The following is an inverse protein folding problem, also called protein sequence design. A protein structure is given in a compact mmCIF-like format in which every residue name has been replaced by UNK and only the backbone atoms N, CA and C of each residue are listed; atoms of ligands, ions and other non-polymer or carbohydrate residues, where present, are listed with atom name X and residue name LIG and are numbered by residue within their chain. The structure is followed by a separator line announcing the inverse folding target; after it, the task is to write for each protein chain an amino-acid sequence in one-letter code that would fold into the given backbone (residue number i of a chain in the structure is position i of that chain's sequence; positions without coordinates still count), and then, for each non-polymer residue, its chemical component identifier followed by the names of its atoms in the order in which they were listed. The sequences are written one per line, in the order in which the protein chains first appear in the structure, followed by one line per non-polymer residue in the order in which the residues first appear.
data_IF_983613082255
#
_entry.id   IF_983613082255
#
_cell.length_a   1.000
_cell.length_b   1.000
_cell.length_c   1.000
_cell.angle_alpha   90.00
_cell.angle_beta   90.00
_cell.angle_gamma   90.00
#
_symmetry.space_group_name_H-M   'P 1'
#
loop_
_entity.id
_entity.type
_entity.pdbx_description
1 polymer ?
#
# COMPACT_ATOMS: atom_id res chain seq x y z
N UNK A 1 68.93 -32.51 -30.24
CA UNK A 1 68.12 -31.41 -30.66
C UNK A 1 67.15 -32.35 -30.24
N UNK A 2 66.38 -31.36 -30.00
CA UNK A 2 65.37 -32.01 -29.33
C UNK A 2 64.86 -30.70 -28.85
N UNK A 3 63.62 -30.32 -29.85
CA UNK A 3 62.71 -28.95 -29.52
C UNK A 3 61.99 -29.19 -28.38
N UNK A 4 61.37 -28.47 -27.46
CA UNK A 4 60.55 -28.66 -26.79
C UNK A 4 59.66 -27.68 -26.99
N UNK A 5 57.79 -27.60 -27.23
CA UNK A 5 56.70 -27.64 -27.61
C UNK A 5 56.09 -27.10 -26.09
N UNK A 6 56.18 -25.36 -25.82
CA UNK A 6 55.74 -24.77 -25.18
C UNK A 6 54.12 -25.02 -25.28
N UNK A 7 53.30 -25.62 -24.31
CA UNK A 7 51.87 -25.51 -24.66
C UNK A 7 51.64 -24.41 -23.81
N UNK A 8 50.76 -23.29 -24.43
CA UNK A 8 49.95 -21.85 -24.02
C UNK A 8 48.68 -22.76 -23.65
N UNK A 9 48.89 -22.18 -22.29
CA UNK A 9 47.17 -22.58 -21.75
C UNK A 9 46.17 -21.09 -22.34
N UNK A 10 45.17 -21.87 -22.71
CA UNK A 10 44.26 -20.50 -23.32
C UNK A 10 43.53 -20.53 -21.73
N UNK A 11 43.81 -19.41 -20.81
CA UNK A 11 42.92 -18.92 -19.92
C UNK A 11 41.78 -18.71 -20.25
N UNK A 12 40.99 -19.10 -20.13
CA UNK A 12 39.05 -18.78 -20.47
C UNK A 12 38.67 -18.13 -19.09
N UNK A 13 38.69 -16.67 -19.45
CA UNK A 13 38.05 -15.46 -18.46
C UNK A 13 36.39 -15.85 -18.79
N UNK A 14 35.50 -16.19 -17.49
CA UNK A 14 34.23 -16.43 -17.73
C UNK A 14 33.80 -15.48 -16.83
N UNK A 15 33.62 -14.50 -17.91
CA UNK A 15 32.82 -12.92 -17.06
C UNK A 15 31.24 -13.07 -17.22
N UNK A 16 30.88 -13.54 -15.58
CA UNK A 16 29.52 -13.98 -15.03
C UNK A 16 29.05 -12.42 -15.12
N UNK A 17 28.59 -12.17 -16.41
CA UNK A 17 27.28 -10.76 -16.10
C UNK A 17 26.17 -10.91 -15.37
N UNK A 18 26.34 -10.33 -14.35
CA UNK A 18 25.84 -10.38 -13.23
C UNK A 18 24.29 -9.92 -13.43
N UNK A 19 23.11 -10.29 -14.28
CA UNK A 19 22.08 -9.77 -14.68
C UNK A 19 21.56 -8.95 -13.49
N UNK A 20 21.82 -7.52 -12.85
CA UNK A 20 21.10 -6.85 -11.91
C UNK A 20 19.42 -6.82 -12.50
N UNK A 21 18.82 -7.48 -11.86
CA UNK A 21 17.30 -7.50 -11.83
C UNK A 21 17.05 -6.89 -11.19
N UNK A 22 17.11 -5.13 -12.00
CA UNK A 22 16.33 -3.61 -11.23
C UNK A 22 14.86 -4.64 -11.05
N UNK A 23 14.17 -5.31 -10.18
CA UNK A 23 13.26 -5.37 -9.68
C UNK A 23 12.39 -4.01 -9.61
N UNK A 24 11.01 -3.73 -10.65
CA UNK A 24 10.56 -2.09 -10.52
C UNK A 24 9.52 -2.52 -9.11
N UNK A 25 10.14 -1.43 -7.90
CA UNK A 25 9.22 -1.44 -7.36
C UNK A 25 8.36 -0.92 -7.93
N UNK A 26 7.08 -1.56 -7.07
CA UNK A 26 5.60 -1.28 -7.30
C UNK A 26 5.27 0.02 -7.16
N UNK A 27 4.83 1.48 -7.56
CA UNK A 27 4.82 2.65 -7.60
C UNK A 27 2.87 2.71 -7.65
N UNK A 28 2.60 3.40 -6.09
CA UNK A 28 1.21 4.02 -6.09
C UNK A 28 1.20 5.38 -6.56
N UNK A 29 2.45 6.06 -7.33
CA UNK A 29 1.91 7.03 -7.98
C UNK A 29 1.96 8.22 -6.83
N UNK A 30 1.47 9.45 -7.16
CA UNK A 30 1.77 10.46 -6.21
C UNK A 30 0.72 10.34 -5.26
N UNK A 31 0.83 10.97 -3.79
CA UNK A 31 -1.02 10.78 -2.90
C UNK A 31 -1.60 12.44 -3.74
N UNK A 32 -2.59 12.20 -2.46
CA UNK A 32 -3.52 13.98 -2.89
C UNK A 32 -2.56 14.99 -2.34
N UNK A 33 -1.52 14.54 -2.17
CA UNK A 33 -0.70 15.82 -1.81
C UNK A 33 0.94 16.14 -3.09
N UNK A 34 0.58 15.41 -3.73
CA UNK A 34 1.31 15.19 -4.94
C UNK A 34 3.07 14.43 -4.05
N UNK A 35 3.17 13.53 -2.82
CA UNK A 35 3.89 12.92 -3.15
C UNK A 35 4.07 11.54 -3.31
N UNK A 36 4.93 10.73 -3.72
CA UNK A 36 5.22 9.69 -4.16
C UNK A 36 5.08 8.64 -3.05
N UNK A 37 4.42 7.87 -3.37
CA UNK A 37 4.08 6.80 -2.62
C UNK A 37 4.22 5.28 -3.38
N UNK A 38 5.63 4.64 -2.90
CA UNK A 38 5.97 3.29 -3.23
C UNK A 38 5.98 1.95 -2.30
N UNK A 39 5.67 0.78 -3.03
CA UNK A 39 5.10 -0.15 -2.33
C UNK A 39 6.18 -0.45 -1.46
N UNK A 40 7.54 -0.28 -1.48
CA UNK A 40 8.45 -0.27 -0.21
C UNK A 40 8.20 0.07 0.99
N UNK A 41 7.49 1.49 0.77
CA UNK A 41 7.21 2.90 2.03
C UNK A 41 6.13 2.09 2.38
N UNK A 42 5.77 0.95 2.45
CA UNK A 42 4.04 0.52 2.86
C UNK A 42 4.44 -1.18 3.58
N UNK A 43 5.34 -1.58 2.63
CA UNK A 43 6.11 -2.89 3.26
C UNK A 43 6.17 -3.33 4.81
N UNK A 44 6.01 -4.53 5.49
CA UNK A 44 6.83 -4.09 6.67
C UNK A 44 5.44 -3.89 7.78
N UNK A 45 4.29 -3.14 7.61
CA UNK A 45 3.17 -2.24 7.68
C UNK A 45 1.90 -2.77 8.14
N UNK A 46 0.81 -2.98 8.99
CA UNK A 46 -0.61 -3.35 8.93
C UNK A 46 -0.79 -1.83 7.74
N UNK A 47 -1.74 -2.22 7.19
CA UNK A 47 -2.51 -1.10 6.73
C UNK A 47 -4.36 -1.21 6.38
N UNK A 48 -4.53 -0.47 6.75
CA UNK A 48 -6.13 -0.47 7.05
C UNK A 48 -6.59 0.55 5.56
N UNK A 49 -6.86 -0.19 4.74
CA UNK A 49 -7.41 0.28 3.49
C UNK A 49 -9.14 0.73 3.15
N UNK A 50 -9.58 1.72 3.09
CA UNK A 50 -10.80 2.50 3.30
C UNK A 50 -11.01 2.69 1.53
N UNK A 51 -12.23 2.19 0.89
CA UNK A 51 -12.35 2.46 -0.22
C UNK A 51 -13.47 3.35 0.14
N UNK A 52 -13.62 4.92 -0.71
CA UNK A 52 -14.43 5.79 -0.48
C UNK A 52 -15.26 6.85 -1.89
N UNK A 53 -15.88 7.40 -1.72
CA UNK A 53 -16.16 8.23 -2.79
C UNK A 53 -17.12 9.44 -3.02
N UNK A 54 -17.14 10.94 -2.73
CA UNK A 54 -17.61 11.68 -2.69
C UNK A 54 -19.17 11.61 -2.64
N UNK A 55 -20.04 10.97 -3.79
CA UNK A 55 -21.19 10.58 -3.66
C UNK A 55 -21.30 9.80 -2.20
N UNK A 56 -20.55 9.02 -1.30
CA UNK A 56 -21.03 8.25 -0.63
C UNK A 56 -20.89 8.34 0.73
N UNK A 57 -22.34 9.16 1.12
CA UNK A 57 -23.04 9.97 2.33
C UNK A 57 -21.96 9.17 4.24
N UNK A 58 -22.34 7.87 3.79
CA UNK A 58 -21.80 7.18 5.01
C UNK A 58 -20.12 7.24 4.80
N UNK A 59 -19.52 7.68 3.74
CA UNK A 59 -18.22 7.62 3.78
C UNK A 59 -17.55 8.69 4.56
N UNK A 60 -18.55 9.48 4.59
CA UNK A 60 -17.72 11.15 5.11
C UNK A 60 -18.59 10.58 6.24
N UNK A 61 -19.49 10.21 7.10
CA UNK A 61 -19.17 10.06 8.71
C UNK A 61 -17.88 9.22 9.33
N UNK A 62 -17.63 8.29 8.54
CA UNK A 62 -16.44 7.31 8.90
C UNK A 62 -15.21 8.19 8.80
N UNK A 63 -15.25 8.71 7.84
CA UNK A 63 -13.66 9.69 7.55
C UNK A 63 -13.28 10.34 8.93
N UNK A 64 -13.95 10.86 9.80
CA UNK A 64 -13.25 11.37 11.29
C UNK A 64 -12.62 10.54 12.10
N UNK A 65 -13.50 9.59 12.17
CA UNK A 65 -12.91 7.90 12.89
C UNK A 65 -11.76 7.28 12.36
N UNK A 66 -11.62 7.46 10.91
CA UNK A 66 -10.07 6.99 10.09
C UNK A 66 -9.32 8.02 10.34
N UNK A 67 -9.40 9.23 10.73
CA UNK A 67 -8.61 10.34 11.07
C UNK A 67 -8.10 10.12 12.05
N UNK A 68 -8.82 9.68 13.35
CA UNK A 68 -8.63 9.84 14.76
C UNK A 68 -7.72 8.29 14.82
N UNK A 69 -8.24 7.03 14.15
CA UNK A 69 -7.22 6.14 13.55
C UNK A 69 -6.00 6.55 13.48
N UNK A 70 -5.62 7.08 12.36
CA UNK A 70 -4.14 7.51 11.64
C UNK A 70 -3.44 7.84 12.82
N UNK A 71 -3.85 9.15 13.61
CA UNK A 71 -3.27 9.99 14.79
C UNK A 71 -2.85 8.49 15.57
N UNK A 72 -3.86 7.80 16.28
CA UNK A 72 -3.09 6.73 17.19
C UNK A 72 -2.66 5.88 16.64
N UNK A 73 -2.09 5.20 15.32
CA UNK A 73 -1.51 4.69 14.44
C UNK A 73 0.05 5.32 14.51
N UNK A 74 0.27 6.63 14.95
CA UNK A 74 1.22 7.16 14.50
C UNK A 74 2.71 6.62 15.61
N UNK A 75 3.49 6.04 15.24
CA UNK A 75 4.92 5.52 16.23
C UNK A 75 4.60 4.34 16.03
N UNK A 76 3.54 3.72 15.38
CA UNK A 76 3.38 2.01 15.35
C UNK A 76 3.64 1.86 13.81
N UNK A 77 4.20 0.26 13.71
CA UNK A 77 3.95 -0.03 12.02
C UNK A 77 2.87 -0.17 11.58
N UNK A 78 2.17 0.70 11.76
CA UNK A 78 0.62 0.73 11.10
C UNK A 78 0.37 2.09 10.32
N UNK A 79 -0.76 1.87 9.01
CA UNK A 79 -0.73 3.14 8.44
C UNK A 79 -2.91 3.30 8.11
N UNK A 80 -3.61 3.76 8.25
CA UNK A 80 -4.40 4.18 7.22
C UNK A 80 -4.10 4.63 5.99
N UNK A 81 -4.84 4.07 4.97
CA UNK A 81 -4.57 4.44 3.46
C UNK A 81 -5.85 4.70 2.94
N UNK A 82 -6.36 5.53 2.49
CA UNK A 82 -7.46 5.84 1.41
C UNK A 82 -7.29 5.17 0.24
N UNK A 83 -8.25 4.68 -0.62
CA UNK A 83 -8.43 4.74 -2.16
C UNK A 83 -9.74 5.32 -2.14
N UNK A 84 -9.73 6.14 -3.37
CA UNK A 84 -10.78 6.97 -4.02
C UNK A 84 -11.68 5.73 -5.37
N UNK A 85 -13.01 5.47 -4.82
CA UNK A 85 -13.53 4.78 -5.55
C UNK A 85 -13.99 4.83 -7.27
N UNK A 86 -13.93 6.06 -7.31
CA UNK A 86 -13.89 6.66 -8.71
C UNK A 86 -12.50 6.87 -9.35
N UNK A 87 -11.18 6.17 -8.59
CA UNK A 87 -10.26 6.57 -9.45
C UNK A 87 -9.58 7.67 -9.33
N UNK A 88 -10.20 9.10 -8.79
CA UNK A 88 -9.60 10.64 -9.01
C UNK A 88 -7.88 10.82 -9.03
N UNK A 89 -7.24 11.47 -9.70
CA UNK A 89 -5.96 11.65 -9.89
C UNK A 89 -6.20 13.05 -9.67
N UNK A 90 -4.41 13.61 -9.64
CA UNK A 90 -3.95 14.85 -9.35
C UNK A 90 -4.94 15.77 -8.36
N UNK A 91 -5.34 17.18 -8.49
CA UNK A 91 -6.10 17.92 -8.47
C UNK A 91 -7.53 17.83 -8.25
N UNK A 92 -8.16 16.82 -9.02
CA UNK A 92 -9.19 16.14 -8.72
C UNK A 92 -9.30 15.38 -7.12
N UNK A 93 -7.89 14.30 -6.90
CA UNK A 93 -8.15 13.68 -6.10
C UNK A 93 -7.99 14.72 -4.41
N UNK A 94 -7.54 15.65 -5.25
CA UNK A 94 -6.59 16.77 -3.77
C UNK A 94 -8.02 16.89 -3.46
N UNK A 95 -9.09 18.06 -4.10
CA UNK A 95 -10.49 18.90 -3.87
C UNK A 95 -10.99 17.74 -3.20
N UNK A 96 -11.40 16.21 -3.55
CA UNK A 96 -12.06 15.46 -3.20
C UNK A 96 -11.56 15.13 -1.76
N UNK A 97 -10.97 14.52 -1.50
CA UNK A 97 -9.82 14.22 -0.23
C UNK A 97 -9.88 15.49 0.91
N UNK A 98 -9.71 17.24 0.33
CA UNK A 98 -10.47 18.19 0.97
C UNK A 98 -11.38 18.04 1.55
N UNK A 99 -12.31 18.07 0.63
CA UNK A 99 -13.59 18.14 0.58
C UNK A 99 -14.53 17.31 1.67
N UNK A 100 -13.30 15.97 2.47
CA UNK A 100 -14.05 15.33 3.09
C UNK A 100 -13.07 15.27 5.02
N UNK A 101 -12.24 16.64 4.46
CA UNK A 101 -11.42 16.52 5.85
C UNK A 101 -10.31 15.68 6.08
N UNK A 102 -9.85 14.62 4.81
CA UNK A 102 -9.34 13.14 4.82
C UNK A 102 -7.61 13.82 5.30
N UNK A 103 -7.38 12.74 5.87
CA UNK A 103 -5.77 13.48 7.06
C UNK A 103 -4.95 12.45 6.42
N UNK A 104 -5.07 11.30 6.53
CA UNK A 104 -4.26 10.03 6.18
C UNK A 104 -3.95 9.96 4.44
N UNK A 105 -2.82 9.36 4.30
CA UNK A 105 -2.60 8.94 3.09
C UNK A 105 -3.43 8.66 1.75
N UNK A 106 -3.58 9.10 0.50
CA UNK A 106 -4.53 9.05 -0.01
C UNK A 106 -3.84 8.54 -1.60
N UNK A 107 -4.15 7.05 -1.73
CA UNK A 107 -3.64 6.51 -3.07
C UNK A 107 -3.92 6.98 -4.45
N UNK A 108 -3.23 7.58 -5.32
CA UNK A 108 -3.68 7.65 -6.70
C UNK A 108 -4.05 6.33 -7.71
N UNK A 109 -3.18 5.12 -7.24
CA UNK A 109 -2.93 4.32 -7.75
C UNK A 109 -4.01 2.85 -6.66
N UNK A 110 -4.95 2.02 -7.67
CA UNK A 110 -5.70 1.21 -6.55
C UNK A 110 -4.48 -0.12 -6.17
N UNK A 111 -4.20 -0.19 -5.00
CA UNK A 111 -3.33 -1.38 -4.52
C UNK A 111 -4.40 -2.95 -4.76
N UNK A 112 -4.98 -2.90 -4.97
CA UNK A 112 -6.24 -3.99 -5.25
C UNK A 112 -5.41 -5.19 -5.28
N UNK A 113 -4.59 -5.10 -6.79
CA UNK A 113 -4.21 -6.04 -6.70
C UNK A 113 -2.96 -6.73 -6.62
N UNK A 114 -1.85 -5.78 -5.50
CA UNK A 114 -0.34 -5.98 -5.32
C UNK A 114 -1.27 -6.92 -3.67
N UNK A 115 -2.12 -6.67 -3.27
CA UNK A 115 -2.81 -7.06 -1.94
C UNK A 115 -4.14 -8.02 -1.92
N UNK A 116 -4.13 -9.13 -3.35
CA UNK A 116 -5.34 -9.74 -3.68
C UNK A 116 -6.46 -8.73 -3.15
N UNK A 117 -7.17 -8.20 -2.80
CA UNK A 117 -8.03 -7.56 -2.20
C UNK A 117 -9.39 -7.79 -3.29
N UNK A 118 -10.62 -8.60 -2.53
CA UNK A 118 -11.49 -8.91 -2.74
C UNK A 118 -12.38 -7.87 -3.07
N UNK A 119 -12.60 -7.66 -4.39
CA UNK A 119 -13.92 -6.75 -5.02
C UNK A 119 -15.12 -6.12 -4.32
N UNK A 120 -15.31 -4.88 -3.77
CA UNK A 120 -16.67 -4.75 -3.28
C UNK A 120 -17.31 -3.91 -4.04
N UNK A 121 -18.92 -4.24 -3.95
CA UNK A 121 -19.47 -3.85 -4.38
C UNK A 121 -20.47 -2.60 -4.29
N UNK A 122 -20.31 -2.47 -2.88
CA UNK A 122 -20.65 -1.59 -1.79
C UNK A 122 -19.76 -0.26 -1.09
N UNK A 123 -19.72 0.64 -0.86
CA UNK A 123 -19.39 1.48 0.27
C UNK A 123 -19.93 1.91 1.52
N UNK A 124 -18.95 2.45 2.52
CA UNK A 124 -17.97 2.13 2.42
C UNK A 124 -17.37 0.83 2.67
N UNK A 125 -16.25 0.57 2.53
CA UNK A 125 -15.83 -0.95 2.55
C UNK A 125 -13.80 -0.83 3.26
N UNK A 126 -13.95 -1.30 4.69
CA UNK A 126 -12.35 -1.13 5.18
C UNK A 126 -11.37 -2.70 4.72
N UNK A 127 -10.68 -2.72 4.65
CA UNK A 127 -9.76 -4.07 4.42
C UNK A 127 -8.34 -3.37 5.87
N UNK A 128 -8.52 -4.84 6.41
CA UNK A 128 -7.01 -4.50 7.20
C UNK A 128 -6.13 -5.62 6.74
N UNK A 129 -4.95 -5.31 6.51
CA UNK A 129 -3.70 -5.88 5.85
C UNK A 129 -2.77 -6.11 7.11
N UNK A 130 -1.91 -7.22 7.25
CA UNK A 130 -0.93 -7.86 8.49
C UNK A 130 0.46 -7.00 7.66
N UNK A 131 1.40 -7.09 8.42
CA UNK A 131 2.73 -6.58 7.95
C UNK A 131 3.38 -7.85 6.81
N UNK A 132 2.58 -8.57 6.71
CA UNK A 132 3.03 -9.26 5.45
C UNK A 132 2.59 -9.83 4.29
N UNK A 133 1.66 -8.47 4.39
CA UNK A 133 0.62 -8.08 3.06
C UNK A 133 -0.55 -9.18 2.51
N UNK A 134 -1.22 -10.14 3.91
CA UNK A 134 -2.09 -10.47 3.66
C UNK A 134 -3.66 -9.85 4.38
N UNK A 135 -4.15 -9.98 3.17
CA UNK A 135 -5.94 -9.63 3.94
C UNK A 135 -6.11 -10.53 5.03
N UNK A 136 -6.50 -9.61 6.21
CA UNK A 136 -6.67 -10.58 7.59
C UNK A 136 -8.26 -9.94 8.03
N UNK A 137 -8.96 -9.25 7.23
CA UNK A 137 -10.35 -8.41 7.28
C UNK A 137 -10.90 -8.21 6.24
N UNK A 138 -12.39 -7.99 5.93
CA UNK A 138 -12.97 -6.81 4.88
C UNK A 138 -13.97 -6.71 5.92
N UNK A 139 -14.26 -5.25 6.13
CA UNK A 139 -15.35 -4.46 7.05
C UNK A 139 -16.35 -3.82 6.37
N UNK A 140 -17.39 -4.14 5.93
CA UNK A 140 -18.74 -3.78 5.19
C UNK A 140 -19.04 -2.34 5.85
N UNK A 141 -19.38 -1.65 5.46
CA UNK A 141 -20.41 -0.09 6.03
C UNK A 141 -19.22 0.63 6.99
N UNK A 142 -19.81 1.56 7.43
CA UNK A 142 -19.37 2.44 8.64
C UNK A 142 -18.36 1.73 9.76
N UNK A 143 -16.89 2.25 10.05
CA UNK A 143 -16.20 1.80 10.92
C UNK A 143 -16.17 2.42 12.03
N UNK A 144 -15.72 2.37 13.42
CA UNK A 144 -15.58 3.11 14.58
C UNK A 144 -13.97 3.21 14.40
N UNK A 145 -13.49 4.11 14.99
CA UNK A 145 -12.57 4.09 16.12
C UNK A 145 -12.18 2.89 17.09
N UNK A 146 -13.13 2.71 17.98
CA UNK A 146 -12.85 2.04 18.80
C UNK A 146 -13.32 0.34 18.25
N UNK A 147 -13.86 -0.08 17.03
CA UNK A 147 -13.97 -0.88 16.54
C UNK A 147 -12.84 -1.05 16.31
N UNK A 148 -12.45 -0.47 15.08
CA UNK A 148 -11.31 -1.05 15.01
C UNK A 148 -10.33 -1.25 14.83
N UNK A 149 -9.79 -0.09 16.42
CA UNK A 149 -8.88 -0.39 17.46
C UNK A 149 -8.88 -2.04 18.30
N UNK A 150 -10.15 -2.40 18.34
CA UNK A 150 -10.46 -3.51 19.04
C UNK A 150 -9.71 -4.70 17.84
N UNK A 151 -10.27 -4.81 16.71
CA UNK A 151 -10.01 -5.20 15.74
C UNK A 151 -8.11 -5.41 15.27
N UNK A 152 -7.93 -4.14 15.33
CA UNK A 152 -6.42 -4.42 14.85
C UNK A 152 -5.90 -5.72 16.04
N UNK A 153 -6.15 -4.98 17.65
CA UNK A 153 -5.26 -5.32 18.52
C UNK A 153 -5.81 -6.74 18.83
N UNK A 154 -6.95 -7.37 17.95
CA UNK A 154 -7.31 -8.93 18.36
C UNK A 154 -6.67 -9.65 16.84
N UNK A 155 -6.09 -8.98 15.86
CA UNK A 155 -5.55 -9.41 14.84
C UNK A 155 -3.30 -9.54 14.88
N UNK A 156 -3.30 -8.61 15.65
CA UNK A 156 -1.66 -8.41 16.26
C UNK A 156 -1.52 -9.55 17.11
N UNK A 157 -2.52 -10.25 18.09
CA UNK A 157 -2.34 -10.91 19.12
C UNK A 157 -2.39 -12.17 18.75
N UNK A 158 -2.94 -12.67 17.36
CA UNK A 158 -3.55 -13.91 17.09
C UNK A 158 -2.44 -14.72 16.34
#
# INVERSE_FOLDING_TARGET
MGLGLRKVGKAVLVICAGLLLTACAEDFGPDQHGRKVTADSLDGQWLIINYWAEWCAPCRTEIPELNALEETLKNQSARVIGVNFDALQGDDLKRAADSFDIRFTVLAQDPAERYDLPRSEALPVTYIIDDKGKVREQLMGEQTLEGLQAKIKALKGA
#
